data_IF_868259374179
#
_entry.id   IF_868259374179
#
_cell.length_a   1.000
_cell.length_b   1.000
_cell.length_c   1.000
_cell.angle_alpha   90.00
_cell.angle_beta   90.00
_cell.angle_gamma   90.00
#
_symmetry.space_group_name_H-M   'P 1'
#
loop_
_entity.id
_entity.type
_entity.pdbx_description
1 polymer ?
#
# COMPACT_ATOMS: atom_id res chain seq x y z
N UNK A 1 -12.06 -2.88 30.40
CA UNK A 1 -10.70 -1.57 29.06
C UNK A 1 -10.35 -3.07 28.66
N UNK A 2 -10.35 -3.43 27.43
CA UNK A 2 -10.15 -4.50 26.28
C UNK A 2 -8.54 -3.96 25.98
N UNK A 3 -7.26 -4.03 26.34
CA UNK A 3 -6.49 -3.54 25.86
C UNK A 3 -6.13 -4.39 24.56
N UNK A 4 -5.83 -3.10 23.60
CA UNK A 4 -6.02 -4.25 22.56
C UNK A 4 -4.85 -4.19 21.96
N UNK A 5 -4.09 -5.66 21.89
CA UNK A 5 -2.51 -5.36 21.76
C UNK A 5 -2.54 -5.41 20.21
N UNK A 6 -1.30 -4.22 19.90
CA UNK A 6 -0.67 -3.45 18.86
C UNK A 6 0.62 -4.16 18.92
N UNK A 7 1.15 -5.10 17.82
CA UNK A 7 2.65 -5.32 17.68
C UNK A 7 3.43 -4.26 17.39
N UNK A 8 4.47 -4.67 17.68
CA UNK A 8 5.56 -3.45 17.81
C UNK A 8 6.68 -3.76 16.61
N UNK A 9 6.16 -4.95 15.60
CA UNK A 9 7.01 -5.28 14.92
C UNK A 9 6.00 -5.83 13.65
N UNK A 10 6.67 -5.38 12.05
CA UNK A 10 6.07 -5.19 11.30
C UNK A 10 6.99 -5.40 10.12
N UNK A 11 6.24 -6.10 8.98
CA UNK A 11 7.45 -6.69 7.74
C UNK A 11 6.54 -5.71 6.37
N UNK A 12 6.96 -5.58 5.78
CA UNK A 12 6.69 -4.59 4.39
C UNK A 12 7.46 -5.66 3.58
N UNK A 13 6.86 -6.25 2.40
CA UNK A 13 7.19 -7.44 1.62
C UNK A 13 6.23 -7.70 0.25
N UNK A 14 6.92 -8.29 -0.30
CA UNK A 14 6.17 -8.91 -1.95
C UNK A 14 5.68 -10.15 -1.28
N UNK A 15 4.54 -9.96 -1.79
CA UNK A 15 3.60 -11.20 -1.35
C UNK A 15 4.42 -12.57 -2.26
N UNK A 16 4.65 -13.74 -1.30
CA UNK A 16 5.20 -15.09 -1.58
C UNK A 16 4.39 -16.10 -1.57
N UNK A 17 3.52 -16.18 0.01
CA UNK A 17 2.70 -17.30 0.12
C UNK A 17 1.56 -17.00 -0.10
N UNK A 18 0.66 -18.18 -0.16
CA UNK A 18 -0.78 -18.37 -0.12
C UNK A 18 -1.48 -17.74 0.95
N UNK A 19 -0.83 -17.86 1.54
CA UNK A 19 -1.74 -17.13 2.93
C UNK A 19 -1.54 -15.65 2.89
N UNK A 20 -0.77 -15.15 3.02
CA UNK A 20 -0.67 -13.66 2.47
C UNK A 20 -1.43 -13.13 1.31
N UNK A 21 -1.43 -13.44 0.15
CA UNK A 21 -2.37 -13.32 -0.73
C UNK A 21 -3.42 -13.45 -0.96
N UNK A 22 -4.25 -14.53 0.37
CA UNK A 22 -5.41 -14.40 0.79
C UNK A 22 -5.66 -12.71 1.58
N UNK A 23 -4.68 -13.02 2.57
CA UNK A 23 -4.83 -11.60 3.53
C UNK A 23 -5.43 -10.12 3.08
N UNK A 24 -4.33 -10.24 1.70
CA UNK A 24 -4.61 -9.21 0.88
C UNK A 24 -5.60 -8.68 0.16
N UNK A 25 -6.39 -10.43 -0.54
CA UNK A 25 -7.79 -10.45 -0.99
C UNK A 25 -8.60 -9.63 0.16
N UNK A 26 -8.33 -9.96 1.36
CA UNK A 26 -9.75 -10.02 2.39
C UNK A 26 -9.96 -8.75 2.73
N UNK A 27 -8.86 -8.69 3.23
CA UNK A 27 -7.96 -6.60 3.77
C UNK A 27 -8.93 -5.97 2.82
N UNK A 28 -8.56 -5.83 1.07
CA UNK A 28 -8.80 -5.32 -0.05
C UNK A 28 -10.78 -5.14 -0.11
N UNK A 29 -11.06 -6.35 0.09
CA UNK A 29 -12.34 -6.46 0.43
C UNK A 29 -13.00 -5.91 1.71
N UNK A 30 -12.82 -6.09 2.61
CA UNK A 30 -12.95 -5.24 3.93
C UNK A 30 -13.26 -4.09 3.84
N UNK A 31 -11.85 -3.56 3.12
CA UNK A 31 -11.97 -2.20 2.80
C UNK A 31 -12.32 -1.24 1.52
N UNK A 32 -12.35 -2.06 0.28
CA UNK A 32 -13.19 -1.39 -0.65
C UNK A 32 -14.15 -1.86 -0.72
N UNK A 33 -15.10 -2.49 -0.69
CA UNK A 33 -16.30 -3.02 -0.83
C UNK A 33 -17.21 -3.23 0.31
N UNK A 34 -17.05 -3.29 1.75
CA UNK A 34 -17.77 -3.33 2.88
C UNK A 34 -17.59 -2.22 3.73
N UNK A 35 -16.65 -1.51 3.67
CA UNK A 35 -16.46 -0.55 4.40
C UNK A 35 -16.42 0.92 3.16
N UNK A 36 -16.10 0.73 2.12
CA UNK A 36 -15.61 2.51 1.13
C UNK A 36 -17.26 2.50 0.70
N UNK A 37 -17.75 1.02 0.00
CA UNK A 37 -18.53 0.20 -0.95
C UNK A 37 -18.04 0.96 -2.35
N UNK A 38 -17.05 0.64 -2.57
CA UNK A 38 -16.54 1.26 -4.03
C UNK A 38 -16.35 -0.14 -5.06
N UNK A 39 -16.81 -1.10 -4.59
CA UNK A 39 -16.78 -2.51 -5.10
C UNK A 39 -17.79 -3.32 -4.82
N UNK A 40 -18.82 -4.07 -5.55
CA UNK A 40 -19.76 -4.58 -5.60
C UNK A 40 -18.52 -6.49 -5.25
N UNK A 41 -18.65 -7.03 -4.19
CA UNK A 41 -18.63 -8.43 -3.81
C UNK A 41 -17.37 -8.28 -4.03
N UNK A 42 -16.46 -8.17 -4.83
CA UNK A 42 -15.14 -7.84 -5.09
C UNK A 42 -14.66 -7.02 -6.00
N UNK A 43 -13.63 -6.33 -5.42
CA UNK A 43 -12.51 -5.54 -6.28
C UNK A 43 -11.13 -5.87 -7.18
N UNK A 44 -11.52 -7.45 -7.03
CA UNK A 44 -10.46 -8.01 -8.11
C UNK A 44 -10.63 -7.12 -9.42
N UNK A 45 -9.51 -7.44 -10.53
CA UNK A 45 -9.35 -7.49 -11.59
C UNK A 45 -8.03 -7.99 -12.63
N UNK A 46 -8.51 -7.64 -13.78
CA UNK A 46 -7.41 -8.44 -14.75
C UNK A 46 -5.74 -7.74 -14.07
N UNK A 47 -6.01 -6.81 -13.16
CA UNK A 47 -4.21 -6.46 -13.20
C UNK A 47 -4.06 -7.36 -12.54
N UNK A 48 -4.76 -7.50 -11.54
CA UNK A 48 -3.89 -8.72 -10.15
C UNK A 48 -3.21 -10.28 -10.65
N UNK A 49 -3.56 -10.16 -11.74
CA UNK A 49 -2.81 -11.37 -12.77
C UNK A 49 -1.28 -11.07 -13.32
N UNK A 50 -1.20 -9.48 -13.46
CA UNK A 50 0.23 -8.99 -13.95
C UNK A 50 1.06 -8.37 -12.63
N UNK A 51 -0.04 -8.05 -11.13
CA UNK A 51 0.97 -6.90 -10.65
C UNK A 51 1.63 -7.89 -9.78
N UNK A 52 2.63 -7.20 -9.08
CA UNK A 52 3.09 -7.49 -7.71
C UNK A 52 2.59 -7.05 -6.43
N UNK A 53 1.87 -8.08 -5.88
CA UNK A 53 1.58 -7.30 -4.37
C UNK A 53 2.10 -7.40 -3.43
N UNK A 54 2.26 -6.28 -2.25
CA UNK A 54 3.12 -6.29 -1.41
C UNK A 54 2.06 -6.24 -0.03
N UNK A 55 2.30 -6.55 0.57
CA UNK A 55 2.04 -7.04 2.10
C UNK A 55 2.55 -5.77 2.92
N UNK A 56 1.81 -5.55 4.17
CA UNK A 56 2.12 -5.09 5.31
C UNK A 56 1.76 -6.38 6.79
N UNK A 57 2.78 -6.55 7.09
CA UNK A 57 2.43 -8.14 7.53
C UNK A 57 2.98 -7.11 9.18
N UNK A 58 1.88 -7.67 10.13
CA UNK A 58 2.12 -7.95 11.95
C UNK A 58 2.33 -8.79 11.92
N UNK A 59 4.22 -8.58 13.00
CA UNK A 59 4.55 -9.87 13.46
C UNK A 59 4.34 -9.96 15.02
N UNK A 60 4.64 -11.38 16.24
CA UNK A 60 3.92 -10.85 17.12
C UNK A 60 5.79 -12.17 17.55
N UNK A 61 6.44 -11.84 18.23
CA UNK A 61 7.33 -12.19 18.74
C UNK A 61 8.64 -12.64 17.28
N UNK A 62 8.49 -12.04 16.44
CA UNK A 62 9.12 -11.90 15.07
C UNK A 62 8.36 -12.55 14.08
N UNK A 63 7.30 -13.48 14.21
CA UNK A 63 6.78 -14.20 14.21
C UNK A 63 5.23 -13.73 13.14
N UNK A 64 5.36 -13.90 12.03
CA UNK A 64 4.11 -13.31 11.08
C UNK A 64 3.11 -14.20 11.66
N UNK A 65 2.00 -13.01 11.42
CA UNK A 65 0.54 -13.12 11.93
C UNK A 65 -0.34 -12.93 10.66
N UNK A 66 -0.55 -11.31 10.47
CA UNK A 66 -1.62 -11.51 9.78
C UNK A 66 -1.25 -10.19 8.82
N UNK A 67 -1.56 -9.86 7.58
CA UNK A 67 -2.03 -8.99 6.56
C UNK A 67 -2.46 -7.96 7.25
N UNK A 68 -2.09 -6.65 7.34
CA UNK A 68 -2.50 -5.58 8.22
C UNK A 68 -2.94 -4.37 6.86
N UNK A 69 -2.05 -4.54 6.25
CA UNK A 69 -1.68 -3.20 4.55
C UNK A 69 -1.43 -3.89 3.62
N UNK A 70 -1.76 -3.54 2.42
CA UNK A 70 -1.59 -4.19 1.04
C UNK A 70 -1.36 -3.02 -0.12
N UNK A 71 -0.99 -3.20 -0.97
CA UNK A 71 -0.23 -2.36 -1.90
C UNK A 71 0.17 -3.49 -2.96
N UNK A 72 -0.92 -2.68 -4.67
CA UNK A 72 -0.07 -3.53 -5.44
C UNK A 72 0.55 -2.48 -6.21
N UNK A 73 1.19 -3.53 -7.70
CA UNK A 73 2.24 -2.48 -8.58
C UNK A 73 2.38 -3.45 -9.48
N UNK A 74 1.90 -2.77 -10.97
CA UNK A 74 2.32 -3.06 -12.38
C UNK A 74 2.43 -2.44 -12.92
N UNK A 75 3.37 -2.70 -14.49
CA UNK A 75 3.85 -2.20 -15.27
C UNK A 75 3.06 -1.45 -16.18
N UNK A 76 2.51 -0.73 -16.69
CA UNK A 76 1.14 -0.66 -17.58
C UNK A 76 1.68 -0.08 -19.40
N UNK A 77 3.03 0.22 -19.52
CA UNK A 77 3.42 0.46 -20.39
C UNK A 77 4.71 0.60 -20.43
N UNK A 78 6.01 0.08 -21.23
CA UNK A 78 7.44 0.22 -20.96
C UNK A 78 7.54 1.51 -19.91
N UNK A 79 8.80 1.61 -18.98
CA UNK A 79 9.07 2.59 -18.06
C UNK A 79 7.90 2.90 -17.42
N UNK A 80 6.90 2.94 -17.45
CA UNK A 80 5.56 3.58 -16.92
C UNK A 80 4.79 2.21 -16.02
N UNK A 81 4.65 2.79 -14.92
CA UNK A 81 4.22 2.02 -13.54
C UNK A 81 2.92 2.48 -13.08
N UNK A 82 2.19 1.81 -12.14
CA UNK A 82 1.26 2.36 -11.43
C UNK A 82 1.05 1.62 -9.88
N UNK A 83 0.71 2.31 -8.97
CA UNK A 83 0.63 1.99 -7.65
C UNK A 83 -0.96 1.72 -7.99
N UNK A 84 -1.43 0.61 -7.23
CA UNK A 84 -3.28 0.80 -6.89
C UNK A 84 -3.76 -0.14 -5.41
N UNK A 85 -4.86 0.04 -5.26
CA UNK A 85 -5.59 -1.00 -3.96
C UNK A 85 -4.77 -0.74 -2.56
N UNK A 86 -4.01 0.29 -2.34
CA UNK A 86 -3.36 0.29 -0.94
C UNK A 86 -4.94 0.73 -0.43
N UNK A 87 -4.50 -0.46 0.72
CA UNK A 87 -5.39 -0.10 1.89
C UNK A 87 -4.77 -0.45 3.19
N UNK A 88 -5.07 -0.04 4.42
CA UNK A 88 -4.87 -0.63 5.55
C UNK A 88 -5.79 -0.73 6.64
N UNK A 89 -5.75 -1.66 6.98
CA UNK A 89 -6.46 -2.09 7.97
C UNK A 89 -7.23 -1.15 9.45
N UNK A 90 -8.31 -1.18 9.38
CA UNK A 90 -8.66 0.56 9.93
C UNK A 90 -8.30 0.40 12.00
N UNK A 91 -8.08 -1.22 12.18
CA UNK A 91 -7.27 -0.77 13.51
C UNK A 91 -5.50 -0.08 13.28
N UNK A 92 -5.00 -0.29 12.31
CA UNK A 92 -3.67 -0.22 12.29
C UNK A 92 -2.88 1.13 11.66
N UNK A 93 -4.19 2.21 11.23
CA UNK A 93 -4.30 3.25 10.48
C UNK A 93 -3.65 4.66 11.43
N UNK A 94 -3.76 4.13 13.14
CA UNK A 94 -3.10 4.97 13.65
C UNK A 94 -1.95 4.88 13.76
N UNK A 95 -1.22 3.55 13.27
CA UNK A 95 0.19 3.58 13.12
C UNK A 95 0.50 4.47 11.76
N UNK A 96 1.07 6.20 11.95
CA UNK A 96 0.84 6.59 10.94
C UNK A 96 1.97 6.68 9.57
N UNK A 97 3.23 5.44 9.69
CA UNK A 97 3.70 5.30 8.87
C UNK A 97 3.87 4.04 8.13
N UNK A 98 2.53 3.16 8.71
CA UNK A 98 2.09 1.99 7.56
C UNK A 98 2.18 2.38 6.24
N UNK A 99 0.82 3.12 6.22
CA UNK A 99 0.69 3.35 4.68
C UNK A 99 1.61 4.03 4.29
N UNK A 100 2.61 5.11 4.39
CA UNK A 100 3.47 6.04 4.10
C UNK A 100 4.88 4.91 3.52
N UNK A 101 5.09 3.70 4.30
CA UNK A 101 6.45 3.14 4.12
C UNK A 101 5.55 2.01 3.19
N UNK A 102 4.13 1.66 2.86
CA UNK A 102 3.67 0.82 1.93
C UNK A 102 3.95 1.73 0.44
N UNK A 103 3.44 2.72 0.18
CA UNK A 103 3.88 3.47 -0.64
C UNK A 103 5.26 3.39 -1.22
N UNK A 104 6.34 3.80 -0.61
CA UNK A 104 7.78 3.62 -0.72
C UNK A 104 7.81 2.82 -0.83
N UNK A 105 8.12 1.51 -0.58
CA UNK A 105 8.40 0.53 -0.69
C UNK A 105 7.90 0.00 -1.93
N UNK A 106 6.58 0.35 -2.67
CA UNK A 106 5.72 0.23 -3.73
C UNK A 106 6.69 1.01 -4.93
N UNK A 107 7.32 2.15 -4.60
CA UNK A 107 7.85 3.07 -5.43
C UNK A 107 8.89 2.73 -5.44
N UNK A 108 10.24 2.67 -4.15
CA UNK A 108 11.05 2.29 -4.81
C UNK A 108 11.44 0.92 -5.37
N UNK A 109 10.80 0.02 -5.00
CA UNK A 109 10.84 -1.41 -5.84
C UNK A 109 10.42 -0.78 -7.44
N UNK A 110 9.11 -0.38 -7.79
CA UNK A 110 9.12 -0.14 -9.64
C UNK A 110 10.59 0.50 -10.23
N UNK A 111 11.17 1.72 -8.88
CA UNK A 111 12.30 2.30 -9.42
C UNK A 111 13.18 1.40 -9.89
N UNK A 112 13.43 0.34 -8.78
CA UNK A 112 14.57 -0.77 -9.15
C UNK A 112 14.22 -1.58 -9.92
N UNK A 113 13.04 -1.88 -11.11
CA UNK A 113 12.91 -2.65 -11.89
C UNK A 113 13.41 -1.55 -13.17
N UNK A 114 13.26 -0.38 -13.34
CA UNK A 114 13.65 0.62 -14.66
C UNK A 114 11.91 1.43 -14.48
N UNK A 115 11.72 1.74 -13.50
CA UNK A 115 10.02 2.42 -13.48
C UNK A 115 11.21 4.17 -13.91
N UNK A 116 10.46 4.78 -14.89
CA UNK A 116 10.58 6.23 -14.80
C UNK A 116 9.38 7.21 -14.39
N UNK A 117 8.47 6.52 -14.63
CA UNK A 117 7.26 7.20 -14.20
C UNK A 117 5.87 6.60 -13.64
N UNK A 118 6.26 6.79 -12.42
CA UNK A 118 5.02 6.04 -11.19
C UNK A 118 3.98 6.90 -10.81
N UNK A 119 2.70 6.22 -11.44
CA UNK A 119 1.64 6.72 -11.00
C UNK A 119 0.43 6.16 -9.98
N UNK A 120 -0.81 6.79 -9.80
CA UNK A 120 -1.42 6.23 -9.05
C UNK A 120 -2.71 7.44 -9.34
N UNK A 121 -3.86 6.50 -8.88
CA UNK A 121 -5.28 7.09 -8.56
C UNK A 121 -5.58 7.46 -7.67
N UNK A 122 -5.25 8.72 -7.11
CA UNK A 122 -5.52 8.80 -5.45
C UNK A 122 -6.96 9.43 -5.70
N UNK A 123 -7.62 9.02 -4.48
CA UNK A 123 -8.95 9.50 -3.54
C UNK A 123 -8.84 10.93 -3.69
N UNK A 124 -9.30 11.67 -3.63
CA UNK A 124 -9.41 13.35 -3.15
C UNK A 124 -8.92 13.66 -1.61
N UNK A 125 -9.07 12.88 -0.44
CA UNK A 125 -9.35 13.15 0.36
C UNK A 125 -7.94 12.64 0.96
N UNK A 126 -7.19 12.33 0.01
CA UNK A 126 -5.75 11.53 0.76
C UNK A 126 -4.31 12.17 -0.55
N UNK A 127 -5.08 13.21 -1.51
CA UNK A 127 -4.47 14.09 -2.44
C UNK A 127 -3.05 14.85 -0.82
N UNK A 128 -3.47 15.50 -0.42
CA UNK A 128 -2.96 15.97 0.87
C UNK A 128 -2.14 15.37 1.66
N UNK A 129 -1.74 13.87 1.78
CA UNK A 129 -0.86 13.00 2.10
C UNK A 129 0.01 12.50 1.02
N UNK A 130 -0.23 12.20 -0.33
CA UNK A 130 0.54 12.47 -1.48
C UNK A 130 1.61 13.50 -1.39
N UNK A 131 0.79 14.38 -1.65
CA UNK A 131 1.75 15.94 -1.77
C UNK A 131 2.96 15.57 -0.81
N UNK A 132 2.55 15.68 0.60
CA UNK A 132 3.72 15.26 1.39
C UNK A 132 4.57 14.01 1.25
N UNK A 133 4.02 13.19 0.67
CA UNK A 133 5.11 12.14 0.07
C UNK A 133 6.00 12.41 -1.34
N UNK A 134 5.77 13.99 -1.41
CA UNK A 134 6.48 14.19 -2.84
C UNK A 134 6.35 13.53 -3.81
N UNK A 135 4.33 13.71 -4.08
CA UNK A 135 4.15 13.28 -5.28
C UNK A 135 3.05 14.80 -5.91
N UNK A 136 3.30 14.60 -7.42
CA UNK A 136 2.51 15.82 -7.88
C UNK A 136 1.00 15.54 -8.50
N UNK A 137 0.41 16.17 -8.31
CA UNK A 137 -0.85 16.31 -9.23
C UNK A 137 -1.05 16.11 -10.50
N UNK A 138 -1.38 15.72 -11.19
CA UNK A 138 -1.44 16.28 -12.94
C UNK A 138 -2.83 16.22 -13.21
N UNK A 139 -3.84 15.60 -12.74
CA UNK A 139 -5.33 16.14 -13.04
C UNK A 139 -6.05 15.53 -12.32
N UNK A 140 -7.38 16.06 -12.63
CA UNK A 140 -8.51 15.34 -11.40
C UNK A 140 -9.57 14.88 -12.24
N UNK A 141 -9.91 13.14 -11.62
CA UNK A 141 -10.80 12.36 -12.63
C UNK A 141 -11.70 12.24 -11.81
N UNK A 142 -12.64 11.28 -12.31
CA UNK A 142 -13.90 10.27 -11.60
C UNK A 142 -13.68 9.03 -12.08
N UNK A 143 -13.65 8.41 -10.89
CA UNK A 143 -12.74 7.09 -10.61
C UNK A 143 -13.97 6.11 -9.38
N UNK A 144 -14.83 5.19 -9.91
CA UNK A 144 -16.08 4.76 -9.33
C UNK A 144 -16.46 5.42 -8.82
N UNK A 145 -17.40 6.67 -9.80
CA UNK A 145 -18.45 7.77 -8.90
C UNK A 145 -17.90 8.67 -7.89
N UNK A 146 -16.39 8.69 -7.78
CA UNK A 146 -15.82 9.26 -6.96
C UNK A 146 -14.75 10.55 -7.47
N UNK A 147 -14.38 11.64 -6.92
CA UNK A 147 -13.15 12.53 -7.49
C UNK A 147 -11.69 11.83 -7.29
N UNK A 148 -10.86 11.71 -8.13
CA UNK A 148 -9.34 10.81 -7.60
C UNK A 148 -8.38 12.19 -8.37
N UNK A 149 -7.54 12.12 -7.69
CA UNK A 149 -6.29 12.69 -8.58
C UNK A 149 -5.58 11.58 -8.76
N UNK A 150 -4.97 12.15 -10.40
CA UNK A 150 -4.30 10.92 -11.16
C UNK A 150 -2.41 12.35 -10.55
N UNK A 151 -1.76 11.31 -9.51
CA UNK A 151 -0.75 11.76 -9.32
C UNK A 151 0.51 10.98 -9.54
N UNK A 152 1.59 11.72 -9.34
CA UNK A 152 2.69 11.12 -9.93
C UNK A 152 3.67 11.66 -8.41
N UNK A 153 4.55 10.15 -8.89
CA UNK A 153 5.87 9.96 -7.38
C UNK A 153 6.93 10.75 -7.85
N UNK A 154 7.53 11.74 -7.48
CA UNK A 154 9.08 12.53 -7.87
C UNK A 154 9.78 10.94 -7.01
N UNK A 155 10.32 10.18 -8.20
CA UNK A 155 11.59 8.78 -7.95
C UNK A 155 12.75 9.81 -7.58
N UNK A 156 13.47 11.20 -7.51
CA UNK A 156 14.31 11.39 -6.91
C UNK A 156 14.30 10.95 -5.19
N UNK A 157 12.84 11.72 -4.96
CA UNK A 157 12.66 11.05 -3.61
C UNK A 157 12.99 9.35 -3.24
N UNK A 158 12.21 8.71 -3.61
CA UNK A 158 12.33 7.56 -3.71
C UNK A 158 13.29 6.62 -4.51
N UNK A 159 15.06 6.40 -4.15
CA UNK A 159 15.73 5.78 -4.24
C UNK A 159 15.27 4.29 -4.48
N UNK A 160 16.03 3.47 -5.73
CA UNK A 160 15.51 2.38 -5.74
C UNK A 160 16.16 1.29 -5.09
N UNK A 161 15.14 0.47 -5.15
CA UNK A 161 15.38 -0.78 -3.86
C UNK A 161 14.83 -2.51 -4.00
N UNK A 162 16.31 -2.92 -4.01
CA UNK A 162 15.89 -4.84 -4.42
C UNK A 162 15.35 -5.58 -3.75
N UNK A 163 15.29 -5.34 -2.33
CA UNK A 163 15.06 -5.70 -1.32
C UNK A 163 13.19 -5.85 -1.61
N UNK A 164 13.26 -7.17 -1.14
CA UNK A 164 11.84 -7.26 -1.17
C UNK A 164 10.82 -7.74 -0.37
N UNK A 165 12.04 -7.21 1.02
CA UNK A 165 10.74 -7.34 2.78
C UNK A 165 12.13 -6.11 3.02
N UNK A 166 11.52 -5.53 3.81
CA UNK A 166 11.57 -4.46 4.92
C UNK A 166 11.09 -4.70 6.45
N UNK A 167 11.97 -5.02 7.71
CA UNK A 167 11.20 -5.00 9.34
C UNK A 167 11.15 -3.40 9.15
N UNK A 168 10.17 -2.95 10.04
CA UNK A 168 9.83 -2.11 10.69
C UNK A 168 9.36 -2.01 12.14
N UNK A 169 10.36 -1.30 12.81
CA UNK A 169 9.51 -1.40 14.41
C UNK A 169 9.08 -0.17 15.10
N UNK A 170 8.12 0.00 15.65
CA UNK A 170 7.23 0.95 15.98
C UNK A 170 7.68 1.44 17.21
N UNK A 171 8.57 2.49 16.91
CA UNK A 171 9.43 3.08 18.30
C UNK A 171 8.47 4.09 18.81
N UNK A 172 7.37 4.65 18.72
CA UNK A 172 6.51 5.08 19.91
C UNK A 172 6.06 4.20 21.24
N UNK A 173 6.32 3.00 21.15
CA UNK A 173 6.51 1.94 22.61
C UNK A 173 8.09 1.56 23.04
N UNK A 174 8.74 2.20 22.44
CA UNK A 174 10.49 1.84 23.01
C UNK A 174 10.08 2.73 24.37
N UNK A 175 9.29 3.96 24.73
CA UNK A 175 9.84 4.44 25.77
C UNK A 175 8.76 4.75 26.86
N UNK A 176 7.89 3.63 27.01
CA UNK A 176 7.01 2.80 28.63
C UNK A 176 7.53 2.29 29.11
#
# INVERSE_FOLDING_TARGET
>A
MTFRFVPNDYRIKHVTDCWERRGCTELRRAVFCDEQSLFEGSDADAIDDIAIPIAAIACVAAIPERVIGTVRIHESAPEVWYGSRLAVHADFRCIASLGKELIRHAVCTAHARGCRRFLAHVQQQNIPLFRHLHWTLLEMISAHGRPHGVMQADLAYYPPRRESEIALVNAARAAA
#
